data_IF_853755675622
#
_entry.id   IF_853755675622
#
_cell.length_a   1.000
_cell.length_b   1.000
_cell.length_c   1.000
_cell.angle_alpha   90.00
_cell.angle_beta   90.00
_cell.angle_gamma   90.00
#
_symmetry.space_group_name_H-M   'P 1'
#
loop_
_entity.id
_entity.type
_entity.pdbx_description
1 polymer ?
#
# COMPACT_ATOMS: atom_id res chain seq x y z
N UNK A 1 20.12 12.04 -19.55
CA UNK A 1 19.67 10.90 -18.22
C UNK A 1 18.09 9.76 -18.90
N UNK A 2 16.88 10.85 -19.27
CA UNK A 2 16.10 9.90 -19.79
C UNK A 2 16.58 9.02 -20.59
N UNK A 3 16.89 9.18 -21.69
CA UNK A 3 17.47 8.08 -23.10
C UNK A 3 18.40 7.55 -22.15
N UNK A 4 18.71 7.13 -21.31
CA UNK A 4 19.57 6.02 -20.31
C UNK A 4 18.74 5.32 -19.24
N UNK A 5 17.45 5.35 -19.33
CA UNK A 5 16.74 5.31 -18.33
C UNK A 5 16.63 5.85 -16.73
N UNK A 6 17.95 6.72 -16.38
CA UNK A 6 17.97 7.51 -15.38
C UNK A 6 16.96 8.29 -15.06
N UNK A 7 15.46 8.01 -14.85
CA UNK A 7 14.36 8.86 -14.61
C UNK A 7 14.62 9.83 -13.77
N UNK A 8 15.30 9.27 -12.34
CA UNK A 8 15.40 10.24 -11.15
C UNK A 8 15.93 11.63 -11.54
N UNK A 9 17.51 11.50 -12.04
CA UNK A 9 18.26 12.11 -12.44
C UNK A 9 17.78 13.26 -13.17
N UNK A 10 16.75 12.54 -14.39
CA UNK A 10 15.96 13.14 -15.47
C UNK A 10 14.94 14.16 -14.66
N UNK A 11 14.09 14.29 -13.69
CA UNK A 11 13.06 14.60 -13.47
C UNK A 11 13.48 15.81 -12.74
N UNK A 12 14.82 15.56 -11.69
CA UNK A 12 15.49 16.41 -10.80
C UNK A 12 16.38 17.55 -12.67
N UNK A 13 16.87 17.32 -12.92
CA UNK A 13 17.33 17.72 -14.41
C UNK A 13 16.14 18.99 -15.14
N UNK A 14 14.91 18.31 -15.31
CA UNK A 14 14.32 18.70 -15.77
C UNK A 14 13.49 20.17 -15.25
N UNK A 15 12.96 19.55 -14.02
CA UNK A 15 12.36 20.16 -12.66
C UNK A 15 13.55 21.69 -12.28
N UNK A 16 14.86 21.17 -12.69
CA UNK A 16 15.61 22.51 -12.07
C UNK A 16 15.47 23.54 -13.07
N UNK A 17 15.84 22.95 -14.46
CA UNK A 17 15.38 23.93 -15.64
C UNK A 17 14.11 24.56 -16.06
N UNK A 18 12.89 23.62 -15.45
CA UNK A 18 11.96 24.58 -15.33
C UNK A 18 10.87 23.81 -16.60
N UNK A 19 11.24 22.92 -17.06
CA UNK A 19 11.29 21.86 -18.40
C UNK A 19 10.38 20.98 -18.01
N UNK A 20 8.69 21.40 -17.35
CA UNK A 20 7.23 21.04 -16.74
C UNK A 20 7.06 20.05 -18.49
N UNK A 21 7.01 20.20 -19.08
CA UNK A 21 7.14 19.06 -19.97
C UNK A 21 8.16 17.20 -20.33
N UNK A 22 8.85 18.11 -20.01
CA UNK A 22 9.89 16.91 -19.53
C UNK A 22 9.52 16.37 -18.20
N UNK A 23 9.55 17.35 -17.02
CA UNK A 23 9.18 16.45 -15.98
C UNK A 23 7.88 15.25 -15.87
N UNK A 24 6.75 15.88 -16.97
CA UNK A 24 5.69 15.03 -16.95
C UNK A 24 5.89 13.70 -17.74
N UNK A 25 6.05 14.24 -18.67
CA UNK A 25 6.57 13.03 -19.93
C UNK A 25 7.63 11.73 -18.85
N UNK A 26 8.70 12.25 -17.95
CA UNK A 26 9.35 11.50 -17.00
C UNK A 26 8.08 10.67 -16.36
N UNK A 27 7.47 10.74 -15.74
CA UNK A 27 6.41 10.71 -15.06
C UNK A 27 5.54 10.19 -15.35
N UNK A 28 4.96 9.92 -16.44
CA UNK A 28 4.63 9.10 -17.42
C UNK A 28 5.07 7.51 -17.88
N UNK A 29 6.39 8.06 -17.88
CA UNK A 29 7.42 6.89 -18.32
C UNK A 29 7.51 5.91 -16.99
N UNK A 30 7.68 6.66 -16.06
CA UNK A 30 8.16 5.69 -15.15
C UNK A 30 6.81 5.07 -14.08
N UNK A 31 5.33 5.95 -14.38
CA UNK A 31 4.85 5.38 -13.65
C UNK A 31 4.62 5.99 -12.59
N UNK A 32 5.72 7.26 -12.21
CA UNK A 32 5.50 7.48 -11.12
C UNK A 32 6.32 7.31 -9.37
N UNK A 33 6.83 5.84 -9.97
CA UNK A 33 7.71 5.34 -8.77
C UNK A 33 8.61 5.99 -8.00
N UNK A 34 9.72 6.78 -8.81
CA UNK A 34 10.23 7.50 -8.63
C UNK A 34 10.19 9.03 -7.71
N UNK A 35 8.65 9.48 -7.92
CA UNK A 35 8.02 10.41 -7.36
C UNK A 35 8.09 10.10 -5.26
N UNK A 36 8.20 8.88 -5.07
CA UNK A 36 8.29 8.14 -3.86
C UNK A 36 9.66 8.85 -3.28
N UNK A 37 10.31 9.43 -4.00
CA UNK A 37 11.92 9.30 -3.75
C UNK A 37 12.03 11.04 -3.34
N UNK A 38 11.17 11.71 -3.71
CA UNK A 38 11.02 13.12 -4.25
C UNK A 38 10.06 13.49 -2.31
N UNK A 39 11.08 14.56 -1.99
CA UNK A 39 9.47 15.35 -0.87
C UNK A 39 8.61 15.61 -2.28
N UNK A 40 7.34 15.73 -1.33
CA UNK A 40 6.08 15.94 -1.80
C UNK A 40 5.85 17.74 -2.05
N UNK A 41 6.72 18.19 -1.52
CA UNK A 41 6.90 19.58 -1.60
C UNK A 41 7.28 20.78 -3.04
N UNK A 42 8.43 19.31 -3.04
CA UNK A 42 8.79 20.08 -4.09
C UNK A 42 8.62 19.56 -6.14
N UNK A 43 7.32 18.39 -5.65
CA UNK A 43 6.58 17.82 -7.16
C UNK A 43 5.54 18.97 -6.70
N UNK A 44 5.01 19.42 -5.99
CA UNK A 44 3.74 20.75 -5.10
C UNK A 44 4.55 21.86 -6.17
N UNK A 45 5.91 22.20 -5.75
CA UNK A 45 6.33 23.60 -6.07
C UNK A 45 6.63 23.73 -8.12
N UNK A 46 6.62 22.28 -8.89
CA UNK A 46 6.66 22.02 -9.92
C UNK A 46 5.35 22.42 -10.29
N UNK A 47 4.36 21.64 -9.72
CA UNK A 47 2.62 22.05 -10.29
C UNK A 47 2.63 23.11 -9.96
N UNK A 48 2.26 23.83 -9.11
CA UNK A 48 2.48 24.93 -8.98
C UNK A 48 2.76 26.10 -10.02
N UNK A 49 3.91 25.88 -10.44
CA UNK A 49 4.55 26.48 -11.39
C UNK A 49 3.93 26.10 -13.05
N UNK A 50 3.98 24.80 -13.11
CA UNK A 50 3.62 24.38 -14.29
C UNK A 50 2.06 25.12 -15.01
N UNK A 51 2.08 25.47 -16.54
CA UNK A 51 0.84 26.04 -16.74
C UNK A 51 -0.35 24.93 -17.61
N UNK A 52 -1.33 25.37 -16.83
CA UNK A 52 -2.24 24.09 -16.88
C UNK A 52 -2.37 23.64 -18.56
N UNK A 53 -1.83 24.50 -20.00
CA UNK A 53 -1.76 23.54 -21.01
C UNK A 53 -0.67 22.75 -21.48
N UNK A 54 0.38 22.88 -20.40
CA UNK A 54 1.21 22.02 -20.66
C UNK A 54 1.18 20.35 -19.79
N UNK A 55 0.25 20.91 -18.36
CA UNK A 55 -0.82 19.48 -17.55
C UNK A 55 -1.57 19.13 -18.51
N UNK A 56 -2.28 19.90 -19.13
CA UNK A 56 -3.23 19.13 -20.06
C UNK A 56 -3.25 17.69 -21.31
N UNK A 57 -1.93 18.54 -21.52
CA UNK A 57 -0.70 17.47 -23.10
C UNK A 57 -0.66 16.04 -22.50
N UNK A 58 -0.64 16.59 -20.71
CA UNK A 58 0.03 15.11 -20.00
C UNK A 58 -0.84 14.08 -19.21
N UNK A 59 -2.32 13.60 -19.63
CA UNK A 59 -3.06 13.03 -18.96
C UNK A 59 -3.28 11.95 -18.09
N UNK A 60 -1.85 11.17 -18.51
CA UNK A 60 -1.38 10.18 -17.88
C UNK A 60 -0.34 10.38 -16.56
N UNK A 61 -0.17 11.01 -16.81
CA UNK A 61 1.06 11.71 -15.98
C UNK A 61 0.28 12.12 -14.44
N UNK A 62 -0.87 12.99 -15.10
CA UNK A 62 -2.00 13.81 -13.98
C UNK A 62 -2.47 12.59 -13.21
N UNK A 63 -3.01 11.43 -13.77
CA UNK A 63 -3.31 10.27 -13.16
C UNK A 63 -2.17 9.71 -11.96
N UNK A 64 -1.17 9.83 -12.68
CA UNK A 64 0.09 9.34 -11.91
C UNK A 64 0.56 10.26 -10.97
N UNK A 65 0.17 11.57 -10.65
CA UNK A 65 0.29 12.50 -10.10
C UNK A 65 -1.03 12.59 -8.79
N UNK A 66 -2.33 12.13 -9.34
CA UNK A 66 -3.39 12.00 -8.46
C UNK A 66 -3.09 10.60 -7.21
N UNK A 67 -2.87 9.39 -7.88
CA UNK A 67 -2.31 8.69 -6.92
C UNK A 67 -1.20 8.81 -5.90
N UNK A 68 -0.56 9.68 -6.27
CA UNK A 68 0.99 10.42 -5.06
C UNK A 68 0.31 10.96 -4.47
N UNK A 69 -0.69 12.03 -4.71
CA UNK A 69 -1.48 12.75 -3.81
C UNK A 69 -2.20 12.09 -2.56
N UNK A 70 -2.51 10.89 -2.93
CA UNK A 70 -3.05 10.34 -2.38
C UNK A 70 -2.77 10.20 -1.14
N UNK A 71 -1.34 9.39 -1.82
CA UNK A 71 -0.67 8.83 -0.80
C UNK A 71 0.45 9.68 0.39
N UNK A 72 0.42 10.94 -0.62
CA UNK A 72 0.82 12.06 0.47
C UNK A 72 -0.29 12.87 1.49
N UNK A 73 -1.26 12.41 1.01
CA UNK A 73 -2.50 13.34 1.91
C UNK A 73 -2.93 14.26 1.42
N UNK A 74 -2.63 14.53 0.28
CA UNK A 74 -2.91 16.06 -0.71
C UNK A 74 -4.25 15.89 -1.13
N UNK A 75 -5.06 15.57 -0.74
CA UNK A 75 -6.39 15.16 -0.95
C UNK A 75 -7.06 16.29 -1.96
N UNK A 76 -7.39 17.54 -1.82
CA UNK A 76 -7.50 18.44 -2.12
C UNK A 76 -6.79 18.59 -3.45
N UNK A 77 -5.86 18.53 -3.81
CA UNK A 77 -4.74 18.95 -4.88
C UNK A 77 -4.95 17.64 -5.83
N UNK A 78 -5.59 16.66 -5.18
CA UNK A 78 -5.70 15.29 -6.20
C UNK A 78 -7.34 15.85 -6.57
N UNK A 79 -8.22 16.02 -6.13
CA UNK A 79 -9.43 16.26 -6.71
C UNK A 79 -9.25 17.52 -7.63
N UNK A 80 -8.17 18.59 -7.41
CA UNK A 80 -7.80 19.52 -8.54
C UNK A 80 -7.63 18.95 -9.86
N UNK A 81 -6.67 18.18 -9.43
CA UNK A 81 -6.07 17.40 -10.49
C UNK A 81 -6.98 16.72 -11.31
N UNK A 82 -8.48 16.08 -11.25
CA UNK A 82 -9.06 15.09 -11.29
C UNK A 82 -9.93 15.80 -11.94
N UNK A 83 -10.40 17.33 -11.84
CA UNK A 83 -11.15 18.03 -12.35
C UNK A 83 -10.35 18.72 -13.68
N UNK A 84 -9.10 19.30 -13.45
CA UNK A 84 -8.80 19.45 -14.72
C UNK A 84 -8.22 18.37 -15.69
N UNK A 85 -7.95 17.02 -15.25
CA UNK A 85 -8.13 15.84 -16.36
C UNK A 85 -9.20 15.76 -16.99
N UNK A 86 -10.85 15.88 -16.27
CA UNK A 86 -11.79 15.25 -16.99
C UNK A 86 -12.15 16.94 -18.03
N UNK A 87 -11.73 17.83 -17.75
CA UNK A 87 -11.78 19.07 -18.61
C UNK A 87 -11.02 18.71 -19.89
N UNK A 88 -9.58 18.52 -19.45
CA UNK A 88 -8.59 18.37 -20.60
C UNK A 88 -9.15 16.98 -21.78
N UNK A 89 -9.93 15.76 -21.40
CA UNK A 89 -10.77 14.65 -21.95
C UNK A 89 -11.68 15.40 -22.62
N UNK A 90 -12.43 16.21 -22.17
CA UNK A 90 -13.60 16.70 -22.68
C UNK A 90 -13.74 17.96 -23.91
N UNK A 91 -12.28 18.39 -23.88
CA UNK A 91 -11.82 19.28 -24.33
C UNK A 91 -11.12 19.61 -25.91
N UNK A 92 -11.06 18.08 -26.05
CA UNK A 92 -10.32 16.95 -26.86
C UNK A 92 -10.95 16.25 -27.82
N UNK A 93 -11.93 16.81 -28.97
CA UNK A 93 -12.74 16.45 -29.75
C UNK A 93 -12.12 15.19 -31.18
N UNK A 94 -10.62 15.13 -30.89
CA UNK A 94 -10.02 14.27 -31.81
C UNK A 94 -9.39 12.87 -30.72
N UNK A 95 -9.23 13.27 -29.46
CA UNK A 95 -9.80 11.98 -28.87
C UNK A 95 -10.60 10.66 -29.07
N UNK A 96 -9.93 10.03 -29.39
CA UNK A 96 -10.68 8.45 -29.58
C UNK A 96 -11.49 7.98 -28.37
N UNK A 97 -12.91 7.38 -28.99
CA UNK A 97 -13.15 6.78 -27.80
C UNK A 97 -12.93 5.79 -26.76
N UNK A 98 -12.31 4.99 -27.20
CA UNK A 98 -11.47 4.19 -26.51
C UNK A 98 -10.41 4.60 -25.82
N UNK A 99 -9.44 5.78 -25.93
CA UNK A 99 -8.74 6.37 -25.22
C UNK A 99 -9.19 7.13 -24.32
N UNK A 100 -10.53 7.91 -24.45
CA UNK A 100 -11.48 7.87 -23.72
C UNK A 100 -12.00 7.85 -22.67
N UNK A 101 -12.16 6.32 -23.03
CA UNK A 101 -12.80 5.91 -22.26
C UNK A 101 -11.63 5.09 -21.09
N UNK A 102 -10.32 4.70 -21.58
CA UNK A 102 -9.19 4.50 -20.73
C UNK A 102 -8.54 5.41 -19.65
N UNK A 103 -8.98 6.56 -20.02
CA UNK A 103 -8.23 7.55 -18.98
C UNK A 103 -9.25 7.77 -18.03
N UNK A 104 -10.82 7.91 -18.33
CA UNK A 104 -11.92 8.11 -17.36
C UNK A 104 -12.04 6.51 -16.37
N UNK A 105 -11.95 5.65 -17.18
CA UNK A 105 -12.01 4.72 -16.23
C UNK A 105 -10.55 4.35 -15.13
N UNK A 106 -9.80 4.85 -15.61
CA UNK A 106 -8.46 4.78 -15.14
C UNK A 106 -8.06 6.06 -13.75
N UNK A 107 -9.12 6.99 -14.48
CA UNK A 107 -9.57 7.70 -13.20
C UNK A 107 -10.43 7.12 -12.24
N UNK A 108 -11.27 6.58 -12.15
CA UNK A 108 -12.26 6.00 -11.08
C UNK A 108 -11.75 5.08 -10.78
N UNK A 109 -10.29 4.14 -11.15
CA UNK A 109 -9.54 3.34 -10.37
C UNK A 109 -8.95 3.85 -9.21
N UNK A 110 -8.37 5.60 -9.03
CA UNK A 110 -7.71 6.12 -8.68
C UNK A 110 -8.07 6.71 -7.68
N UNK A 111 -9.68 7.04 -7.73
CA UNK A 111 -11.00 7.70 -7.07
C UNK A 111 -11.05 6.70 -5.87
N UNK A 112 -11.08 5.45 -6.10
CA UNK A 112 -11.61 4.46 -5.37
C UNK A 112 -10.86 4.02 -3.86
N UNK A 113 -9.05 4.97 -4.14
CA UNK A 113 -8.33 4.94 -3.25
C UNK A 113 -8.68 5.75 -1.86
N UNK A 114 -9.84 6.76 -1.81
CA UNK A 114 -10.55 7.25 -1.18
C UNK A 114 -11.10 6.68 -0.53
N UNK A 115 -11.65 5.28 -0.96
CA UNK A 115 -12.97 4.38 -0.47
C UNK A 115 -11.84 3.36 0.60
N UNK A 116 -10.51 3.46 0.29
CA UNK A 116 -9.24 2.40 0.60
C UNK A 116 -9.95 1.24 1.09
N UNK A 117 -10.28 0.76 2.18
CA UNK A 117 -10.99 0.02 3.05
C UNK A 117 -12.54 0.02 3.41
N UNK A 118 -13.20 0.15 2.24
CA UNK A 118 -14.81 0.30 1.98
C UNK A 118 -14.81 -0.49 0.86
N UNK A 119 -14.42 -1.86 0.77
CA UNK A 119 -14.30 -3.03 -0.24
C UNK A 119 -15.18 -2.82 -1.17
N UNK A 120 -16.90 -2.77 -0.36
CA UNK A 120 -17.83 -3.09 -1.66
C UNK A 120 -18.23 -1.38 -2.59
N UNK A 121 -17.81 -0.47 -1.75
CA UNK A 121 -17.55 1.14 -2.23
C UNK A 121 -16.33 0.96 -3.40
N UNK A 122 -15.10 1.06 -3.09
CA UNK A 122 -14.03 0.57 -4.19
C UNK A 122 -14.46 -0.41 -5.33
N UNK A 123 -15.36 -1.35 -5.19
CA UNK A 123 -15.90 -2.46 -6.23
C UNK A 123 -16.80 -1.66 -7.32
N UNK A 124 -17.41 -0.84 -6.82
CA UNK A 124 -18.03 0.28 -7.62
C UNK A 124 -17.25 1.05 -8.63
N UNK A 125 -16.45 1.28 -8.18
CA UNK A 125 -15.52 2.08 -8.98
C UNK A 125 -14.76 1.34 -10.00
N UNK A 126 -14.06 0.11 -9.14
CA UNK A 126 -13.68 -0.75 -10.24
C UNK A 126 -14.14 -1.41 -11.26
N UNK A 127 -15.75 -1.32 -10.84
CA UNK A 127 -16.89 -1.97 -11.88
C UNK A 127 -16.84 -1.18 -13.22
N UNK A 128 -17.14 0.32 -12.86
CA UNK A 128 -16.53 1.75 -13.85
C UNK A 128 -16.12 1.39 -14.53
N UNK A 129 -14.95 1.52 -13.81
CA UNK A 129 -13.18 1.35 -14.49
C UNK A 129 -13.55 0.40 -15.69
N UNK A 130 -13.54 -1.39 -15.37
CA UNK A 130 -13.81 -2.04 -16.46
C UNK A 130 -14.56 -1.97 -17.24
N UNK A 131 -15.74 -1.36 -17.36
CA UNK A 131 -16.30 -0.84 -17.92
C UNK A 131 -16.13 -0.08 -19.19
N UNK A 132 -15.12 0.57 -19.04
CA UNK A 132 -14.55 1.85 -19.66
C UNK A 132 -13.61 1.26 -20.30
N UNK A 133 -12.66 0.57 -19.36
CA UNK A 133 -11.33 0.67 -20.43
C UNK A 133 -11.51 -0.47 -21.15
N UNK A 134 -10.17 -0.42 -22.52
CA UNK A 134 -9.94 -1.83 -22.99
C UNK A 134 -8.78 -1.84 -22.70
N UNK A 135 -7.91 -1.28 -21.99
CA UNK A 135 -6.28 -1.98 -21.63
C UNK A 135 -6.26 -2.08 -19.69
N UNK A 136 -5.56 -2.60 -19.17
CA UNK A 136 -4.88 -2.32 -18.17
C UNK A 136 -4.74 -1.00 -17.50
N UNK A 137 -4.67 -0.60 -16.71
CA UNK A 137 -4.07 0.84 -15.75
C UNK A 137 -2.97 1.00 -15.94
N UNK A 138 -2.39 2.21 -16.48
CA UNK A 138 -0.60 2.49 -17.06
C UNK A 138 -0.43 2.66 -15.36
N UNK A 139 -1.15 3.67 -14.97
CA UNK A 139 -0.83 3.92 -13.58
C UNK A 139 -0.52 3.59 -12.64
N UNK A 140 -1.15 2.33 -12.87
CA UNK A 140 -0.57 1.40 -11.55
C UNK A 140 0.10 0.14 -12.30
N UNK A 141 1.40 0.08 -11.63
CA UNK A 141 2.17 -1.27 -11.88
C UNK A 141 1.74 -2.49 -11.02
N UNK A 142 2.04 -3.35 -12.07
CA UNK A 142 1.54 -4.65 -11.30
C UNK A 142 2.42 -5.42 -9.95
N UNK A 143 3.70 -4.91 -9.88
CA UNK A 143 4.74 -5.58 -8.94
C UNK A 143 4.64 -4.20 -8.54
N UNK A 144 3.99 -3.29 -8.15
CA UNK A 144 3.79 -2.43 -7.24
C UNK A 144 3.38 -2.63 -5.48
N UNK A 145 3.28 -1.77 -4.55
CA UNK A 145 2.84 -1.83 -3.17
C UNK A 145 1.48 -2.02 -3.36
N UNK A 146 1.16 -3.36 -2.69
CA UNK A 146 -0.63 -2.80 -2.92
C UNK A 146 -1.20 -2.83 -1.60
N UNK A 147 -0.62 -3.05 -0.38
CA UNK A 147 -0.69 -2.94 1.25
C UNK A 147 -0.30 -1.39 1.94
N UNK A 148 0.11 -0.57 0.96
CA UNK A 148 0.62 0.34 1.70
C UNK A 148 1.81 0.87 2.82
N UNK A 149 2.27 -0.15 2.28
CA UNK A 149 3.39 -1.06 3.48
C UNK A 149 3.19 -1.79 5.05
N UNK A 150 1.91 -2.11 4.69
CA UNK A 150 1.08 -2.76 5.67
C UNK A 150 1.30 -4.83 5.71
N UNK A 151 2.30 -5.25 6.67
CA UNK A 151 2.66 -6.77 6.59
C UNK A 151 1.16 -7.60 6.41
N UNK A 152 0.07 -6.59 6.55
CA UNK A 152 -0.63 -7.78 6.91
C UNK A 152 -2.22 -7.01 5.95
N UNK A 153 -2.97 -7.72 5.39
CA UNK A 153 -4.30 -7.48 4.45
C UNK A 153 -5.22 -7.17 5.24
N UNK A 154 -5.73 -8.36 6.96
CA UNK A 154 -6.90 -8.20 7.27
C UNK A 154 -6.95 -6.57 8.21
N UNK A 155 -5.62 -6.27 8.58
CA UNK A 155 -5.51 -5.30 9.70
C UNK A 155 -5.83 -4.14 8.67
N UNK A 156 -5.76 -4.44 7.70
CA UNK A 156 -5.95 -2.80 6.58
C UNK A 156 -7.44 -2.51 6.27
N UNK A 157 -8.23 -4.04 5.83
CA UNK A 157 -9.55 -4.40 5.24
C UNK A 157 -10.59 -4.59 6.04
N UNK A 158 -10.50 -4.69 7.61
CA UNK A 158 -10.90 -5.28 8.83
C UNK A 158 -11.67 -3.90 8.93
N UNK A 159 -12.48 -3.23 8.76
CA UNK A 159 -13.05 -2.08 8.73
C UNK A 159 -14.26 -2.07 9.83
N UNK A 160 -15.26 -2.69 10.32
CA UNK A 160 -16.12 -2.85 11.28
C UNK A 160 -16.09 -4.02 12.21
N UNK A 161 -16.18 -3.82 13.22
CA UNK A 161 -16.20 -4.85 14.57
C UNK A 161 -17.72 -5.60 13.95
N UNK A 162 -17.75 -7.14 14.09
CA UNK A 162 -18.78 -8.49 13.69
C UNK A 162 -18.96 -8.00 12.50
N UNK A 163 -18.35 -7.85 11.20
CA UNK A 163 -18.87 -7.60 9.83
C UNK A 163 -17.50 -8.74 9.13
N UNK A 164 -16.80 -9.11 10.07
CA UNK A 164 -15.53 -9.87 9.09
C UNK A 164 -16.03 -11.03 8.41
N UNK A 165 -17.20 -11.40 8.61
CA UNK A 165 -17.39 -12.64 7.22
C UNK A 165 -17.82 -12.02 6.32
N UNK A 166 -18.65 -11.25 6.01
CA UNK A 166 -19.07 -9.83 5.27
C UNK A 166 -17.99 -9.35 4.21
N UNK A 167 -17.17 -8.87 4.90
CA UNK A 167 -16.15 -8.25 4.77
C UNK A 167 -15.14 -9.07 3.76
N UNK A 168 -14.66 -10.57 4.31
CA UNK A 168 -14.37 -12.09 3.61
C UNK A 168 -15.35 -11.91 2.21
N UNK A 169 -16.53 -12.26 2.39
CA UNK A 169 -17.19 -12.36 1.80
C UNK A 169 -17.12 -11.10 -0.04
N UNK A 170 -17.44 -10.51 0.18
CA UNK A 170 -17.07 -9.25 -0.50
C UNK A 170 -15.22 -8.62 -1.00
N UNK A 171 -14.57 -8.99 -0.07
CA UNK A 171 -12.80 -9.45 -0.82
C UNK A 171 -13.18 -10.31 -2.27
N UNK A 172 -14.13 -11.61 -1.29
CA UNK A 172 -13.63 -12.43 -3.01
C UNK A 172 -14.23 -11.98 -4.27
N UNK A 173 -15.78 -11.70 -3.57
CA UNK A 173 -16.57 -10.80 -5.01
C UNK A 173 -15.76 -10.12 -5.63
N UNK A 174 -15.30 -8.84 -5.11
CA UNK A 174 -14.85 -7.98 -5.56
C UNK A 174 -13.45 -7.23 -5.90
N UNK A 175 -12.20 -8.49 -5.72
CA UNK A 175 -10.85 -8.25 -6.31
C UNK A 175 -10.67 -8.52 -7.43
N UNK A 176 -11.69 -9.64 -8.10
CA UNK A 176 -11.45 -10.13 -9.61
C UNK A 176 -11.67 -8.97 -10.66
N UNK A 177 -12.69 -8.06 -10.01
CA UNK A 177 -12.95 -6.48 -10.69
C UNK A 177 -11.20 -5.84 -11.23
N UNK A 178 -11.17 -5.56 -9.62
CA UNK A 178 -9.76 -5.01 -9.40
C UNK A 178 -8.36 -5.57 -10.33
N UNK A 179 -8.28 -6.54 -9.98
CA UNK A 179 -7.17 -7.43 -11.22
C UNK A 179 -7.32 -7.31 -12.10
N UNK A 180 -8.28 -7.50 -13.15
CA UNK A 180 -8.65 -7.30 -14.18
C UNK A 180 -8.52 -6.47 -14.75
N UNK A 181 -8.75 -4.50 -14.14
CA UNK A 181 -8.06 -3.02 -14.29
C UNK A 181 -6.95 -3.02 -14.32
N UNK A 182 -6.05 -3.54 -13.34
CA UNK A 182 -4.93 -3.66 -12.55
C UNK A 182 -3.81 -4.91 -12.75
N UNK A 183 -4.18 -5.37 -14.42
CA UNK A 183 -3.32 -6.34 -14.45
C UNK A 183 -2.78 -7.36 -13.67
N UNK A 184 -3.79 -7.23 -12.64
CA UNK A 184 -3.47 -8.57 -11.34
C UNK A 184 -2.61 -7.93 -10.38
N UNK A 185 -2.37 -6.69 -10.16
CA UNK A 185 -1.64 -5.62 -8.88
C UNK A 185 -2.38 -6.60 -7.86
N UNK A 186 -1.62 -6.81 -6.59
CA UNK A 186 -2.77 -7.53 -5.63
C UNK A 186 -2.75 -8.75 -5.11
N UNK A 187 -2.90 -9.57 -6.22
CA UNK A 187 -3.27 -10.60 -6.96
C UNK A 187 -3.05 -11.77 -5.45
N UNK A 188 -3.69 -12.44 -4.73
CA UNK A 188 -3.87 -12.90 -3.63
C UNK A 188 -4.29 -12.18 -2.38
N UNK A 189 -4.52 -11.24 -2.46
CA UNK A 189 -5.25 -10.28 -1.35
C UNK A 189 -6.40 -11.68 -0.69
N UNK A 190 -7.40 -11.88 -1.21
CA UNK A 190 -8.40 -12.28 -0.64
C UNK A 190 -7.87 -13.99 0.23
N UNK A 191 -6.95 -14.44 -0.27
CA UNK A 191 -6.22 -15.54 0.18
C UNK A 191 -5.59 -15.44 1.21
N UNK A 192 -5.32 -14.18 1.26
CA UNK A 192 -4.43 -13.96 2.69
C UNK A 192 -5.11 -13.29 3.54
N UNK A 193 -6.18 -12.58 3.45
CA UNK A 193 -6.94 -12.01 3.80
C UNK A 193 -7.76 -13.29 5.26
N UNK A 194 -8.36 -13.98 4.35
CA UNK A 194 -9.00 -15.40 4.51
C UNK A 194 -8.20 -16.39 5.83
N UNK A 195 -6.59 -16.35 5.08
CA UNK A 195 -5.99 -16.85 5.95
C UNK A 195 -5.33 -16.12 7.33
N UNK A 196 -5.36 -14.72 7.29
CA UNK A 196 -5.47 -14.65 8.51
C UNK A 196 -6.72 -14.18 9.30
N UNK A 197 -8.20 -14.60 8.81
CA UNK A 197 -9.05 -14.28 9.47
C UNK A 197 -9.17 -15.41 10.28
N UNK A 198 -8.90 -17.08 9.70
CA UNK A 198 -9.22 -18.04 9.88
C UNK A 198 -8.04 -18.22 11.63
N UNK A 199 -6.55 -17.85 11.32
CA UNK A 199 -5.54 -17.30 11.73
C UNK A 199 -6.15 -17.32 13.62
N UNK A 200 -6.33 -15.99 13.39
CA UNK A 200 -7.18 -15.23 14.58
C UNK A 200 -8.26 -16.05 15.17
N UNK A 201 -9.31 -17.02 14.44
CA UNK A 201 -9.94 -17.99 14.87
C UNK A 201 -9.50 -19.27 15.65
N UNK A 202 -7.96 -19.49 15.70
CA UNK A 202 -7.66 -20.11 16.16
C UNK A 202 -7.89 -21.95 14.93
N UNK A 203 -8.76 -21.13 13.70
CA UNK A 203 -8.34 -22.21 12.66
C UNK A 203 -7.03 -22.44 12.13
N UNK A 204 -6.28 -23.33 12.29
CA UNK A 204 -4.95 -23.17 11.52
C UNK A 204 -4.07 -24.05 10.87
N UNK A 205 -5.11 -25.05 10.38
CA UNK A 205 -5.30 -25.49 9.08
C UNK A 205 -5.82 -24.99 7.78
N UNK A 206 -7.00 -24.23 7.92
CA UNK A 206 -7.80 -23.34 7.34
C UNK A 206 -6.49 -22.10 6.93
N UNK A 207 -6.02 -21.83 7.88
CA UNK A 207 -5.43 -20.45 7.61
C UNK A 207 -4.11 -20.78 7.37
N UNK A 208 -3.49 -22.40 7.14
CA UNK A 208 -2.52 -22.72 5.98
C UNK A 208 -2.89 -23.43 4.54
N UNK A 209 -3.84 -23.60 4.52
CA UNK A 209 -4.91 -23.87 3.03
C UNK A 209 -4.87 -23.03 2.72
N UNK A 210 -5.01 -21.39 3.18
CA UNK A 210 -5.30 -20.37 2.56
C UNK A 210 -4.17 -19.38 2.39
N UNK A 211 -3.00 -19.80 3.02
CA UNK A 211 -1.61 -19.76 2.72
C UNK A 211 -1.13 -19.85 1.83
N UNK A 212 -0.98 -21.57 1.28
CA UNK A 212 -0.63 -22.31 0.36
C UNK A 212 -1.11 -21.45 -0.88
N UNK A 213 -2.68 -21.44 -0.59
CA UNK A 213 -3.39 -20.94 -1.96
C UNK A 213 -3.10 -19.60 -2.34
N UNK A 214 -2.87 -19.11 -1.41
CA UNK A 214 -2.08 -17.45 -1.68
C UNK A 214 -0.82 -17.49 -2.08
N UNK A 215 0.13 -18.18 -1.78
CA UNK A 215 1.92 -18.22 -2.55
C UNK A 215 1.60 -18.72 -4.18
N UNK A 216 0.59 -19.91 -4.27
CA UNK A 216 0.17 -19.97 -5.19
C UNK A 216 0.05 -19.71 -6.65
N UNK A 217 -0.85 -18.47 -6.28
CA UNK A 217 -1.40 -17.79 -7.22
C UNK A 217 -0.11 -16.75 -7.36
N UNK A 218 0.59 -16.24 -6.27
CA UNK A 218 2.07 -15.01 -6.12
C UNK A 218 3.36 -15.32 -6.82
N UNK A 219 3.33 -16.55 -6.63
CA UNK A 219 4.61 -17.34 -7.54
C UNK A 219 4.72 -17.05 -8.67
N UNK A 220 3.71 -16.89 -9.39
CA UNK A 220 3.91 -16.69 -11.20
C UNK A 220 3.61 -15.70 -11.37
N UNK A 221 3.35 -14.24 -10.16
CA UNK A 221 3.34 -13.16 -11.05
C UNK A 221 3.80 -12.27 -10.35
N UNK A 222 5.25 -13.02 -9.94
CA UNK A 222 5.87 -11.47 -8.81
C UNK A 222 5.54 -10.45 -8.29
N UNK A 223 4.81 -11.13 -7.50
CA UNK A 223 3.74 -10.06 -6.45
C UNK A 223 4.80 -9.91 -4.74
N UNK A 224 5.77 -9.17 -4.96
CA UNK A 224 6.47 -9.21 -3.93
C UNK A 224 6.04 -8.66 -2.62
N UNK A 225 5.15 -7.96 -2.75
CA UNK A 225 4.16 -7.06 -1.79
C UNK A 225 3.14 -8.35 -0.64
N UNK A 226 2.74 -9.19 -1.77
CA UNK A 226 1.54 -9.77 -0.92
C UNK A 226 2.37 -11.40 -0.71
N UNK A 227 3.73 -11.20 -1.16
CA UNK A 227 4.41 -12.63 -0.51
C UNK A 227 4.59 -12.37 0.58
N UNK A 228 5.18 -11.13 1.06
CA UNK A 228 5.73 -10.76 2.03
C UNK A 228 4.59 -10.44 3.17
N UNK A 229 3.27 -10.17 2.54
CA UNK A 229 1.87 -10.54 3.37
C UNK A 229 1.99 -11.93 4.03
N UNK A 230 2.16 -12.88 2.79
CA UNK A 230 2.00 -14.27 3.56
C UNK A 230 3.08 -14.82 4.45
N UNK A 231 4.28 -14.17 4.26
CA UNK A 231 5.08 -14.58 5.19
C UNK A 231 5.18 -14.03 6.37
N UNK A 232 4.38 -12.72 6.63
CA UNK A 232 4.00 -12.09 7.70
C UNK A 232 2.89 -13.55 8.76
N UNK A 233 2.30 -13.89 7.98
CA UNK A 233 1.31 -14.91 8.41
C UNK A 233 1.48 -15.94 8.51
N UNK A 234 2.59 -16.70 7.84
CA UNK A 234 3.68 -17.88 7.78
C UNK A 234 3.92 -18.33 9.24
N UNK A 235 5.10 -16.61 9.89
CA UNK A 235 5.96 -16.10 11.00
C UNK A 235 4.78 -16.83 12.11
N UNK A 236 3.86 -16.07 11.82
CA UNK A 236 2.65 -15.98 13.29
C UNK A 236 2.25 -16.84 13.11
N UNK A 237 1.86 -18.13 11.99
CA UNK A 237 1.66 -19.69 12.23
C UNK A 237 2.53 -20.60 12.73
N UNK A 238 3.63 -20.15 12.82
CA UNK A 238 5.18 -21.03 13.18
C UNK A 238 4.93 -20.53 14.45
N UNK A 239 4.69 -19.51 15.46
CA UNK A 239 4.51 -19.77 16.96
C UNK A 239 3.57 -20.34 17.55
N UNK A 240 2.29 -20.58 16.67
CA UNK A 240 0.99 -21.50 17.34
C UNK A 240 0.87 -23.28 16.98
N UNK A 241 2.22 -23.61 15.82
CA UNK A 241 1.99 -24.99 15.32
C UNK A 241 3.66 -25.37 15.83
N UNK A 242 4.76 -24.31 15.79
CA UNK A 242 6.02 -24.84 16.07
C UNK A 242 6.77 -25.43 14.87
N UNK A 243 5.76 -25.77 13.65
CA UNK A 243 6.79 -25.42 12.28
C UNK A 243 7.65 -24.53 12.14
N UNK A 244 8.57 -24.70 11.53
CA UNK A 244 9.36 -23.28 11.24
C UNK A 244 9.26 -22.87 9.83
N UNK A 245 9.35 -21.60 9.38
CA UNK A 245 8.42 -21.00 8.30
C UNK A 245 9.40 -21.37 7.13
N UNK A 246 9.06 -21.23 5.94
CA UNK A 246 9.99 -21.62 4.82
C UNK A 246 11.32 -20.74 4.21
N UNK A 247 11.33 -20.05 4.95
CA UNK A 247 12.42 -18.93 4.88
C UNK A 247 12.80 -17.84 6.18
N UNK A 248 14.16 -18.01 6.69
CA UNK A 248 14.52 -17.12 8.05
C UNK A 248 14.37 -15.94 7.45
N UNK A 249 14.40 -14.87 8.70
CA UNK A 249 14.65 -13.60 7.65
C UNK A 249 15.75 -13.14 7.23
N UNK A 250 16.92 -13.67 7.33
CA UNK A 250 18.14 -13.46 7.20
C UNK A 250 17.81 -13.25 5.68
N UNK A 251 17.60 -14.66 5.29
CA UNK A 251 18.06 -15.15 3.51
C UNK A 251 17.10 -14.09 3.41
N UNK A 252 15.63 -13.98 4.09
CA UNK A 252 14.89 -13.29 3.29
C UNK A 252 14.87 -12.12 3.12
N UNK A 253 15.84 -10.74 3.78
CA UNK A 253 16.58 -9.89 3.80
C UNK A 253 17.79 -9.88 2.45
N UNK A 254 18.24 -11.11 2.64
CA UNK A 254 19.11 -10.79 1.70
C UNK A 254 18.80 -10.81 0.16
N UNK A 255 18.24 -11.88 -0.29
CA UNK A 255 16.84 -11.27 -1.32
C UNK A 255 16.58 -10.06 -1.59
N UNK A 256 15.57 -9.05 -0.92
CA UNK A 256 14.95 -7.83 -1.03
C UNK A 256 16.34 -7.19 -0.92
N UNK A 257 17.25 -7.18 -0.29
CA UNK A 257 18.14 -6.21 -0.94
C UNK A 257 19.10 -6.12 -2.26
N UNK A 258 18.90 -7.39 -2.40
CA UNK A 258 19.33 -7.92 -4.75
C UNK A 258 18.75 -6.99 -5.46
N UNK A 259 16.96 -6.48 -4.49
CA UNK A 259 15.97 -6.06 -5.85
C UNK A 259 16.17 -4.32 -5.71
N UNK A 260 16.76 -3.68 -4.22
CA UNK A 260 16.78 -2.28 -4.19
C UNK A 260 16.01 -1.45 -4.07
N UNK A 261 15.36 -2.35 -3.24
CA UNK A 261 13.56 -1.63 -2.64
C UNK A 261 13.85 -1.32 -1.18
N UNK A 262 13.74 -0.49 -0.91
CA UNK A 262 13.61 -0.16 0.42
C UNK A 262 12.15 -0.23 0.78
N UNK A 263 11.25 0.01 0.54
CA UNK A 263 9.93 -0.73 0.94
C UNK A 263 9.77 -1.51 1.27
N UNK A 264 9.98 -2.55 0.64
CA UNK A 264 9.87 -4.16 0.59
C UNK A 264 10.73 -4.90 1.88
N UNK A 265 12.14 -3.87 2.27
CA UNK A 265 12.78 -3.87 3.55
C UNK A 265 12.19 -3.53 5.00
N UNK A 266 10.92 -2.18 4.53
CA UNK A 266 10.49 -1.85 5.59
C UNK A 266 9.12 -3.25 6.29
N UNK A 267 8.73 -3.79 5.20
CA UNK A 267 7.50 -4.84 5.15
C UNK A 267 8.13 -6.47 6.20
N UNK A 268 9.27 -6.22 5.32
CA UNK A 268 10.06 -7.26 6.59
C UNK A 268 10.72 -7.06 7.50
N UNK A 269 11.30 -5.95 7.65
CA UNK A 269 11.37 -5.42 9.62
C UNK A 269 10.26 -5.35 10.34
N UNK A 270 9.03 -4.82 9.78
CA UNK A 270 8.09 -5.30 10.56
C UNK A 270 7.66 -6.53 11.16
N UNK A 271 8.01 -7.55 9.94
CA UNK A 271 7.19 -8.73 10.46
C UNK A 271 8.38 -9.33 10.92
N UNK A 272 9.60 -9.21 11.29
CA UNK A 272 10.77 -9.69 11.93
C UNK A 272 10.54 -8.63 13.27
N UNK A 273 10.12 -7.65 13.67
CA UNK A 273 10.30 -6.64 14.92
C UNK A 273 8.47 -7.54 15.68
N UNK A 274 7.36 -7.77 14.69
CA UNK A 274 6.73 -8.21 15.52
C UNK A 274 6.89 -9.31 16.18
N UNK A 275 7.32 -10.84 15.26
CA UNK A 275 8.08 -11.28 15.58
C UNK A 275 8.79 -11.89 17.02
N UNK A 276 9.49 -11.27 17.03
CA UNK A 276 10.60 -11.56 17.91
C UNK A 276 10.52 -10.37 19.08
N UNK A 277 9.49 -9.43 19.44
CA UNK A 277 9.01 -8.59 20.13
C UNK A 277 7.97 -10.06 20.73
N UNK A 278 6.95 -11.12 20.08
CA UNK A 278 6.28 -11.63 20.39
C UNK A 278 6.75 -12.94 21.70
N UNK A 279 8.02 -13.10 21.27
CA UNK A 279 8.56 -14.32 21.86
C UNK A 279 9.75 -13.82 22.58
N UNK A 280 9.81 -12.78 22.81
CA UNK A 280 10.74 -11.52 24.11
C UNK A 280 11.92 -11.86 23.72
N UNK A 281 12.51 -11.54 22.05
CA UNK A 281 13.87 -11.98 21.71
C UNK A 281 14.37 -10.12 21.33
N UNK A 282 14.54 -9.60 22.33
CA UNK A 282 14.42 -8.26 22.00
C UNK A 282 15.86 -7.73 21.65
N UNK A 283 16.71 -8.28 21.56
CA UNK A 283 18.22 -8.31 20.97
C UNK A 283 18.12 -8.54 18.70
N UNK A 284 17.08 -9.40 18.60
CA UNK A 284 17.08 -10.00 17.53
C UNK A 284 15.83 -8.89 16.48
N UNK A 285 15.30 -7.96 17.43
CA UNK A 285 14.44 -7.11 16.90
C UNK A 285 15.55 -5.81 15.87
N UNK A 286 14.84 -5.63 14.64
CA UNK A 286 15.43 -5.09 14.11
C UNK A 286 16.03 -3.87 14.19
N UNK A 287 17.36 -2.61 14.12
CA UNK A 287 17.28 -1.56 15.04
C UNK A 287 16.21 -0.66 14.67
N UNK A 288 15.75 -0.68 13.74
CA UNK A 288 15.12 0.83 13.38
C UNK A 288 13.36 0.55 14.18
N UNK A 289 13.15 -0.16 14.78
CA UNK A 289 12.26 -0.69 15.66
C UNK A 289 12.41 -0.75 17.48
N UNK A 290 13.70 -1.69 17.34
CA UNK A 290 14.26 -1.57 18.82
C UNK A 290 14.80 -0.34 19.13
N UNK A 291 15.13 0.52 18.28
CA UNK A 291 15.77 2.06 18.91
C UNK A 291 14.73 2.92 18.96
N UNK A 292 13.49 2.89 18.35
CA UNK A 292 12.01 2.91 17.94
C UNK A 292 12.36 4.59 17.18
N UNK A 293 13.14 4.16 15.88
CA UNK A 293 13.56 5.44 15.01
C UNK A 293 12.45 5.34 13.91
N UNK A 294 11.24 4.62 14.01
CA UNK A 294 10.38 4.73 12.82
C UNK A 294 9.88 6.25 12.49
N UNK A 295 10.34 7.23 12.75
CA UNK A 295 9.81 8.51 12.17
C UNK A 295 11.31 8.54 11.22
N UNK A 296 12.29 8.23 11.36
CA UNK A 296 13.35 8.41 10.39
C UNK A 296 13.11 7.75 8.94
N UNK A 297 11.77 6.61 8.92
CA UNK A 297 11.26 5.68 7.89
C UNK A 297 10.27 6.51 6.81
N UNK A 298 9.86 6.55 5.80
CA UNK A 298 9.31 6.92 5.12
C UNK A 298 8.11 5.71 4.79
N UNK A 299 6.90 5.92 5.94
CA UNK A 299 5.51 5.02 5.30
C UNK A 299 4.62 5.77 4.89
N UNK A 300 3.96 5.11 4.13
CA UNK A 300 2.32 5.31 3.24
C UNK A 300 1.29 5.13 4.78
N UNK A 301 1.03 7.08 4.21
CA UNK A 301 -0.04 7.10 5.06
C UNK A 301 -1.16 6.03 5.63
N UNK A 302 -1.68 5.34 4.63
CA UNK A 302 -2.69 4.00 4.90
C UNK A 302 -1.96 2.86 6.02
N UNK A 303 -0.44 2.91 5.66
CA UNK A 303 0.20 1.67 6.46
C UNK A 303 0.56 2.10 7.76
N UNK A 304 0.64 3.24 8.13
CA UNK A 304 1.16 4.04 9.47
C UNK A 304 0.97 3.58 10.64
N UNK A 305 -0.27 3.45 11.05
CA UNK A 305 -1.09 2.53 12.31
C UNK A 305 -0.18 1.46 12.21
N UNK A 306 -0.36 0.57 11.10
CA UNK A 306 -0.25 -0.75 11.47
C UNK A 306 1.53 -0.49 12.19
N UNK A 307 2.59 -0.04 11.43
CA UNK A 307 3.33 0.47 12.22
C UNK A 307 3.76 0.82 13.67
N UNK A 308 2.79 1.87 14.15
CA UNK A 308 2.97 2.05 15.17
C UNK A 308 2.46 1.01 16.14
N UNK A 309 1.59 0.28 16.00
CA UNK A 309 0.94 -1.03 16.54
C UNK A 309 2.22 -2.18 16.54
N UNK A 310 3.15 -2.31 15.78
CA UNK A 310 4.06 -3.27 15.70
C UNK A 310 4.92 -2.73 16.66
N UNK A 311 5.13 -1.15 16.62
CA UNK A 311 6.41 -0.53 17.29
C UNK A 311 5.83 -0.44 19.10
N UNK A 312 4.51 0.04 19.37
CA UNK A 312 3.90 -0.54 20.40
C UNK A 312 4.10 -1.91 21.08
N UNK A 313 4.12 -2.92 20.34
CA UNK A 313 4.54 -4.36 20.77
C UNK A 313 6.17 -4.38 21.21
N UNK A 314 6.89 -3.67 20.48
CA UNK A 314 8.26 -3.82 20.45
C UNK A 314 8.45 -3.34 22.13
N UNK A 315 7.42 -2.15 22.21
CA UNK A 315 7.42 -1.62 23.81
C UNK A 315 7.16 -2.14 24.95
N UNK A 316 6.34 -3.25 24.84
CA UNK A 316 5.54 -3.96 25.81
C UNK A 316 6.87 -5.15 25.63
N UNK A 317 7.72 -6.09 24.70
CA UNK A 317 8.55 -6.47 24.72
C UNK A 317 9.96 -6.04 25.56
N UNK A 318 10.18 -5.13 25.45
CA UNK A 318 11.45 -4.03 26.15
C UNK A 318 10.83 -3.62 27.75
N UNK A 319 9.33 -3.59 28.32
CA UNK A 319 9.08 -3.11 29.75
C UNK A 319 8.60 -1.76 29.67
N UNK A 320 8.40 -1.41 28.17
CA UNK A 320 8.39 0.53 28.62
C UNK A 320 6.62 0.68 28.15
N UNK A 321 6.35 0.14 28.96
CA UNK A 321 4.51 0.51 29.46
C UNK A 321 4.36 1.86 29.58
N UNK A 322 4.82 2.26 30.06
CA UNK A 322 4.36 3.64 30.17
C UNK A 322 4.60 4.48 28.56
N UNK A 323 5.36 4.13 27.68
CA UNK A 323 5.12 4.67 25.86
C UNK A 323 3.94 4.11 25.73
N UNK A 324 3.81 2.83 25.52
CA UNK A 324 2.41 2.02 25.18
C UNK A 324 1.15 2.86 25.55
N UNK A 325 0.83 3.06 26.73
CA UNK A 325 0.19 3.75 27.58
C UNK A 325 -0.20 5.01 26.91
N UNK A 326 0.86 6.40 27.10
CA UNK A 326 1.12 7.20 26.58
C UNK A 326 0.72 7.24 25.33
N UNK A 327 0.90 6.89 24.31
CA UNK A 327 0.60 6.49 22.62
C UNK A 327 -0.59 6.15 22.24
N UNK A 328 -1.17 5.15 22.91
CA UNK A 328 -2.85 4.39 22.34
C UNK A 328 -3.39 5.10 22.26
N UNK A 329 -4.03 6.00 22.69
CA UNK A 329 -4.94 7.39 22.14
C UNK A 329 -4.91 8.06 21.30
N UNK A 330 -3.96 8.65 20.74
CA UNK A 330 -3.41 9.06 19.66
C UNK A 330 -3.54 7.83 18.09
N UNK A 331 -3.36 7.13 18.81
CA UNK A 331 -3.79 5.78 17.30
C UNK A 331 -4.77 5.19 17.83
N UNK A 332 -5.66 5.14 18.74
CA UNK A 332 -6.92 4.78 18.29
C UNK A 332 -7.58 5.80 17.79
N UNK A 333 -7.13 7.02 17.77
CA UNK A 333 -8.34 8.18 17.13
C UNK A 333 -7.94 8.33 15.41
N UNK A 334 -6.78 7.55 15.66
CA UNK A 334 -6.38 7.75 14.23
C UNK A 334 -6.99 6.36 13.29
N UNK A 335 -7.42 5.18 13.84
CA UNK A 335 -7.75 4.11 13.82
C UNK A 335 -9.15 4.06 13.64
N UNK A 336 -9.66 5.01 14.64
CA UNK A 336 -11.40 5.14 14.47
C UNK A 336 -11.31 6.12 13.18
N UNK A 337 -10.75 6.96 13.05
CA UNK A 337 -10.72 8.02 11.81
C UNK A 337 -10.59 7.50 10.20
N UNK A 338 -9.75 5.90 10.34
CA UNK A 338 -9.44 5.32 9.35
C UNK A 338 -10.25 4.12 9.21
N UNK A 339 -11.35 4.21 10.29
CA UNK A 339 -11.82 2.96 10.22
C UNK A 339 -10.79 1.40 10.30
N UNK A 340 -9.90 1.13 10.71
CA UNK A 340 -9.12 0.09 11.01
C UNK A 340 -9.54 -0.65 12.75
N UNK A 341 -10.59 -1.03 12.42
CA UNK A 341 -11.03 -1.94 13.84
C UNK A 341 -10.26 -2.80 14.27
N UNK A 342 -9.68 -3.76 13.71
CA UNK A 342 -8.52 -4.92 14.24
C UNK A 342 -7.27 -4.09 14.36
N UNK A 343 -6.74 -3.26 13.66
CA UNK A 343 -6.08 -2.50 14.49
C UNK A 343 -6.22 -2.04 15.68
N UNK A 344 -7.63 -1.02 15.96
CA UNK A 344 -8.11 -0.80 17.60
C UNK A 344 -8.06 -1.29 18.32
N UNK A 345 -8.71 -2.93 18.20
CA UNK A 345 -8.24 -3.83 19.28
C UNK A 345 -7.32 -4.60 19.62
N UNK A 346 -5.96 -4.93 18.74
CA UNK A 346 -5.05 -4.53 19.22
C UNK A 346 -4.29 -3.89 19.70
N UNK A 347 -4.26 -2.31 19.66
CA UNK A 347 -3.92 -1.25 20.64
C UNK A 347 -4.44 -1.47 21.64
N UNK A 348 -5.83 -1.59 22.15
CA UNK A 348 -6.43 -1.58 23.24
C UNK A 348 -5.77 -2.96 23.85
N UNK A 349 -5.65 -4.29 23.40
CA UNK A 349 -5.03 -5.54 24.09
C UNK A 349 -3.59 -5.00 24.76
N UNK A 350 -3.13 -4.04 23.68
CA UNK A 350 -1.66 -3.88 23.94
C UNK A 350 -1.17 -3.02 25.59
N UNK A 351 -2.48 -1.91 25.51
CA UNK A 351 -3.05 -0.75 26.37
C UNK A 351 -3.08 -1.81 27.99
N UNK A 352 -4.04 -2.58 27.72
CA UNK A 352 -4.34 -3.41 28.64
C UNK A 352 -3.64 -4.10 29.50
N UNK A 353 -2.43 -4.76 28.70
CA UNK A 353 -1.43 -5.68 29.11
C UNK A 353 -0.18 -4.74 29.37
N UNK A 354 -0.05 -3.14 29.13
CA UNK A 354 0.76 -2.92 29.65
C UNK A 354 0.19 -1.95 31.28
N UNK A 355 -0.83 -2.03 31.90
CA UNK A 355 -1.80 -1.17 32.28
C UNK A 355 -1.57 -2.42 34.40
#
# INVERSE_FOLDING_TARGET
>A
YEERGQYLQALRAYGGAEDFDGVLRVVEKDAGILLALLPPEQVLSWLDRCLPEVLERHPLAMLVLMRSMFNWRRIPEMLRLKEQLLAAIDARPDMSGEERGNLRGECDLIMSFLLYNDIAGMSRLHRSASAQMSRPAVSIRRQGGWTFGSPSVLMMFHRQAGRLDCELAEMDECMPHYYCVTNGHGQGAEHIMRGEAAFLRGQLDDARIALAGAYAQIRDNGQENMALCCDHLAWRLSLCTGEAPRQDFDQRRRELLCQHNAAWLNILNSTDAYYHALIGETESIPEVFREHRLASVRYLAPGKPMMELIENQVYLAQGAYAEVIGRSQQLLAVCDAMHYALVAMHVQLQTAGAC
#
